data_IF_919260728773
#
_entry.id   IF_919260728773
#
_cell.length_a   1.000
_cell.length_b   1.000
_cell.length_c   1.000
_cell.angle_alpha   90.00
_cell.angle_beta   90.00
_cell.angle_gamma   90.00
#
_symmetry.space_group_name_H-M   'P 1'
#
loop_
_entity.id
_entity.type
_entity.pdbx_description
1 polymer ?
#
# COMPACT_ATOMS: atom_id res chain seq x y z
N UNK A 1 19.66 -8.24 10.19
CA UNK A 1 19.83 -8.69 9.12
C UNK A 1 18.86 -8.70 8.10
N UNK A 2 17.99 -10.02 8.82
CA UNK A 2 17.04 -9.93 7.58
C UNK A 2 16.42 -8.70 7.12
N UNK A 3 15.53 -7.95 7.51
CA UNK A 3 15.70 -6.70 7.40
C UNK A 3 15.91 -5.47 6.45
N UNK A 4 17.58 -5.65 6.15
CA UNK A 4 18.39 -4.91 5.60
C UNK A 4 18.59 -6.17 4.37
N UNK A 5 18.42 -7.53 4.52
CA UNK A 5 18.42 -7.79 3.28
C UNK A 5 17.36 -7.74 2.43
N UNK A 6 16.25 -7.57 3.03
CA UNK A 6 14.88 -7.52 2.02
C UNK A 6 14.67 -6.11 2.07
N UNK A 7 15.37 -4.80 1.89
CA UNK A 7 15.39 -3.87 1.72
C UNK A 7 16.00 -3.36 0.93
N UNK A 8 17.90 -4.21 0.86
CA UNK A 8 18.71 -4.45 0.05
C UNK A 8 18.46 -4.73 -1.45
N UNK A 9 17.31 -5.68 -1.14
CA UNK A 9 17.09 -6.72 -2.38
C UNK A 9 16.43 -5.72 -3.16
N UNK A 10 15.24 -4.94 -2.61
CA UNK A 10 14.58 -4.37 -3.40
C UNK A 10 15.26 -2.94 -3.63
N UNK A 11 16.35 -1.77 -3.20
CA UNK A 11 16.67 -0.75 -3.47
C UNK A 11 17.35 -0.84 -5.16
N UNK A 12 18.34 -1.80 -5.41
CA UNK A 12 18.87 -1.84 -6.38
C UNK A 12 17.66 -1.67 -7.49
N UNK A 13 17.07 -2.41 -8.44
CA UNK A 13 15.66 -2.57 -9.02
C UNK A 13 14.86 -0.92 -8.65
N UNK A 14 15.01 -0.89 -8.08
CA UNK A 14 14.04 0.77 -7.50
C UNK A 14 14.98 1.92 -7.73
N UNK A 15 16.55 2.09 -7.41
CA UNK A 15 17.16 3.09 -7.64
C UNK A 15 17.61 2.94 -9.27
N UNK A 16 17.48 1.64 -9.94
CA UNK A 16 17.79 1.80 -11.22
C UNK A 16 16.49 1.98 -11.98
N UNK A 17 15.53 1.78 -11.79
CA UNK A 17 14.17 2.47 -12.37
C UNK A 17 14.15 3.98 -11.89
N UNK A 18 14.29 4.36 -10.67
CA UNK A 18 14.54 5.75 -10.47
C UNK A 18 15.18 6.67 -11.41
N UNK A 19 16.72 6.28 -11.69
CA UNK A 19 17.85 6.93 -12.96
C UNK A 19 17.17 7.07 -14.19
N UNK A 20 16.19 5.44 -14.32
CA UNK A 20 15.27 5.89 -15.37
C UNK A 20 14.67 7.09 -15.69
N UNK A 21 13.61 6.76 -14.72
CA UNK A 21 12.73 8.04 -14.65
C UNK A 21 13.16 9.48 -14.85
N UNK A 22 14.16 9.87 -14.37
CA UNK A 22 15.25 10.99 -14.29
C UNK A 22 15.75 11.29 -15.53
N UNK A 23 15.89 10.23 -16.33
CA UNK A 23 16.73 10.63 -17.11
C UNK A 23 15.69 11.66 -18.10
N UNK A 24 14.20 10.55 -18.15
CA UNK A 24 13.15 11.00 -19.24
C UNK A 24 12.73 12.56 -18.84
N UNK A 25 12.84 12.64 -17.56
CA UNK A 25 12.59 14.35 -16.79
C UNK A 25 13.74 14.78 -17.06
N UNK A 26 14.61 14.61 -16.93
CA UNK A 26 16.03 15.31 -17.50
C UNK A 26 15.67 16.06 -19.10
N UNK A 27 15.39 15.09 -19.74
CA UNK A 27 15.17 15.20 -21.34
C UNK A 27 14.04 16.56 -21.39
N UNK A 28 12.92 16.13 -20.75
CA UNK A 28 12.00 17.49 -20.98
C UNK A 28 12.78 18.65 -20.35
N UNK A 29 13.42 18.69 -18.75
CA UNK A 29 13.98 19.97 -18.84
C UNK A 29 14.73 20.25 -19.84
N UNK A 30 15.59 19.84 -20.55
CA UNK A 30 16.71 20.45 -21.25
C UNK A 30 16.04 20.95 -22.87
N UNK A 31 14.72 20.90 -22.91
CA UNK A 31 13.81 21.21 -23.56
C UNK A 31 13.64 22.36 -23.51
N UNK A 32 13.15 22.88 -22.22
CA UNK A 32 12.62 24.02 -21.87
C UNK A 32 13.40 24.57 -21.50
N UNK A 33 14.57 24.46 -20.88
CA UNK A 33 16.30 24.88 -20.24
C UNK A 33 16.83 24.68 -20.28
N UNK A 34 17.74 24.57 -21.55
CA UNK A 34 18.61 23.93 -22.13
C UNK A 34 19.97 23.87 -21.03
N UNK A 35 20.36 25.14 -20.51
CA UNK A 35 21.24 25.44 -19.37
C UNK A 35 21.28 24.84 -17.73
N UNK A 36 19.70 24.31 -17.53
CA UNK A 36 19.25 24.41 -16.25
C UNK A 36 19.56 22.61 -15.63
N UNK A 37 20.28 22.43 -14.91
CA UNK A 37 20.48 21.55 -13.92
C UNK A 37 18.92 20.99 -13.01
N UNK A 38 19.11 19.88 -13.23
CA UNK A 38 17.62 18.90 -12.17
C UNK A 38 17.93 19.04 -11.37
N UNK A 39 16.95 19.61 -10.33
CA UNK A 39 17.19 19.93 -8.48
C UNK A 39 15.97 18.62 -8.06
N UNK A 40 15.61 18.28 -6.82
CA UNK A 40 15.22 17.65 -6.40
C UNK A 40 13.44 17.98 -6.59
N UNK A 41 13.38 19.58 -6.31
CA UNK A 41 12.42 19.99 -6.29
C UNK A 41 11.51 20.33 -7.51
N UNK A 42 12.28 20.17 -8.48
CA UNK A 42 11.99 19.92 -10.45
C UNK A 42 10.94 18.40 -10.19
N UNK A 43 11.20 17.45 -9.17
CA UNK A 43 10.74 16.35 -9.94
C UNK A 43 9.31 15.82 -10.10
N UNK A 44 8.34 16.06 -9.19
CA UNK A 44 7.09 16.42 -9.11
C UNK A 44 6.36 17.30 -10.11
N UNK A 45 7.12 18.29 -10.87
CA UNK A 45 6.52 19.08 -11.88
C UNK A 45 7.13 18.32 -13.62
N UNK A 46 8.12 17.84 -13.13
CA UNK A 46 8.71 17.50 -14.67
C UNK A 46 7.91 15.64 -14.84
N UNK A 47 7.88 15.26 -13.61
CA UNK A 47 7.13 13.77 -13.50
C UNK A 47 5.23 13.83 -13.93
N UNK A 48 4.67 15.43 -13.77
CA UNK A 48 3.26 15.10 -14.02
C UNK A 48 3.59 15.45 -15.72
N UNK A 49 4.60 16.37 -16.15
CA UNK A 49 4.99 16.52 -18.11
C UNK A 49 4.89 15.25 -18.20
N UNK A 50 5.81 14.01 -17.87
CA UNK A 50 5.74 12.80 -18.60
C UNK A 50 4.59 12.28 -18.36
N UNK A 51 3.98 12.08 -17.44
CA UNK A 51 2.99 11.50 -17.08
C UNK A 51 1.51 11.66 -18.06
N UNK A 52 1.86 13.06 -18.60
CA UNK A 52 1.22 13.85 -19.96
C UNK A 52 1.33 13.24 -20.96
N UNK A 53 2.42 13.54 -20.92
CA UNK A 53 3.34 12.92 -22.75
C UNK A 53 3.01 11.74 -22.55
N UNK A 54 3.42 10.31 -21.85
CA UNK A 54 3.34 9.13 -22.09
C UNK A 54 1.74 8.34 -22.35
N UNK A 55 1.14 8.50 -20.87
CA UNK A 55 0.63 8.08 -20.59
C UNK A 55 -0.81 8.76 -20.74
N UNK A 56 -0.78 9.97 -21.29
CA UNK A 56 -2.07 10.63 -21.70
C UNK A 56 -3.30 11.18 -20.19
N UNK A 57 -2.47 11.09 -19.02
CA UNK A 57 -3.46 10.84 -17.86
C UNK A 57 -3.31 12.37 -17.61
N UNK A 58 -4.81 13.06 -16.96
CA UNK A 58 -4.54 13.86 -16.71
C UNK A 58 -5.87 14.02 -15.16
N UNK A 59 -5.19 14.27 -14.00
CA UNK A 59 -6.20 14.49 -13.13
C UNK A 59 -7.31 15.14 -12.93
N UNK A 60 -7.18 16.25 -13.53
CA UNK A 60 -8.33 17.52 -13.50
C UNK A 60 -9.40 16.03 -14.71
N UNK A 61 -8.87 16.14 -15.32
CA UNK A 61 -10.00 14.78 -15.79
C UNK A 61 -10.78 13.73 -15.35
N UNK A 62 -9.56 13.32 -13.70
CA UNK A 62 -9.99 12.47 -13.33
C UNK A 62 -11.38 12.47 -12.16
N UNK A 63 -10.90 13.99 -11.61
CA UNK A 63 -11.43 14.36 -10.33
C UNK A 63 -12.79 14.28 -10.17
N UNK A 64 -13.57 14.40 -10.93
CA UNK A 64 -14.95 14.66 -11.58
C UNK A 64 -16.01 13.16 -11.50
N UNK A 65 -14.60 12.26 -11.72
CA UNK A 65 -15.59 10.81 -10.81
C UNK A 65 -15.48 10.45 -9.62
N UNK A 66 -14.47 11.32 -8.75
CA UNK A 66 -14.00 10.22 -7.27
C UNK A 66 -15.00 11.33 -6.87
N UNK A 67 -15.87 11.47 -6.12
CA UNK A 67 -16.78 12.59 -5.46
C UNK A 67 -16.30 11.48 -4.14
N UNK A 68 -16.09 12.25 -2.72
CA UNK A 68 -15.75 11.63 -1.81
C UNK A 68 -17.23 10.38 -1.08
N UNK A 69 -18.61 10.84 -1.47
CA UNK A 69 -19.42 10.27 -1.62
C UNK A 69 -19.58 8.91 -2.22
N UNK A 70 -18.91 8.63 -3.48
CA UNK A 70 -19.04 7.55 -3.80
C UNK A 70 -18.04 6.99 -3.92
N UNK A 71 -17.01 7.78 -3.57
CA UNK A 71 -15.79 6.09 -2.58
C UNK A 71 -16.15 5.69 -1.69
N UNK A 72 -16.78 6.37 -0.78
CA UNK A 72 -17.31 5.86 0.78
C UNK A 72 -18.57 5.26 0.17
N UNK A 73 -18.97 5.18 -0.80
CA UNK A 73 -20.20 4.23 -1.34
C UNK A 73 -19.27 2.63 -2.32
N UNK A 74 -18.50 3.10 -2.93
CA UNK A 74 -16.88 2.17 -3.10
C UNK A 74 -16.64 1.24 -1.96
N UNK A 75 -16.45 1.70 -1.56
CA UNK A 75 -15.67 1.32 0.46
C UNK A 75 -16.75 0.06 0.89
N UNK A 76 -17.92 0.88 0.90
CA UNK A 76 -18.86 0.09 1.57
C UNK A 76 -19.28 -1.36 0.22
N UNK A 77 -19.58 -0.95 -0.74
CA UNK A 77 -19.81 -2.19 -1.91
C UNK A 77 -18.86 -2.76 -1.73
N UNK A 78 -16.93 -2.66 -2.04
CA UNK A 78 -16.36 -3.62 -1.49
C UNK A 78 -16.45 -4.81 -0.44
N UNK A 79 -16.40 -3.77 1.06
CA UNK A 79 -17.19 -4.78 2.06
C UNK A 79 -18.21 -5.44 1.99
N UNK A 80 -19.25 -5.36 1.13
CA UNK A 80 -20.17 -5.95 1.27
C UNK A 80 -20.45 -7.01 0.28
N UNK A 81 -19.63 -6.75 -0.86
CA UNK A 81 -19.04 -8.27 -1.75
C UNK A 81 -17.84 -8.93 -1.19
N UNK A 82 -17.11 -8.52 -0.25
CA UNK A 82 -16.55 -9.44 0.66
C UNK A 82 -16.77 -10.38 1.11
N UNK A 83 -17.59 -9.33 2.45
CA UNK A 83 -17.51 -10.02 3.52
C UNK A 83 -19.12 -10.16 3.93
N UNK A 84 -20.34 -9.68 3.25
CA UNK A 84 -21.16 -9.44 3.44
C UNK A 84 -21.41 -8.48 4.80
N UNK A 85 -21.01 -7.39 4.95
CA UNK A 85 -21.31 -6.65 6.49
C UNK A 85 -22.17 -5.57 5.30
N UNK A 86 -22.86 -5.04 6.04
CA UNK A 86 -23.71 -4.01 5.60
C UNK A 86 -23.69 -2.20 7.11
N UNK A 87 -23.66 -1.18 6.63
CA UNK A 87 -23.58 0.08 6.87
C UNK A 87 -24.97 0.78 7.01
N UNK A 88 -25.18 1.45 8.42
CA UNK A 88 -26.34 1.61 8.51
C UNK A 88 -26.46 3.11 9.15
N UNK A 89 -26.62 4.19 8.90
CA UNK A 89 -26.67 5.79 9.74
C UNK A 89 -27.43 5.44 10.92
N UNK A 90 -26.76 6.27 11.80
CA UNK A 90 -27.27 5.97 13.35
C UNK A 90 -27.05 7.83 13.45
N UNK A 91 -27.63 8.18 14.75
CA UNK A 91 -27.25 9.53 15.34
C UNK A 91 -26.63 9.28 16.76
N UNK A 92 -25.33 9.61 16.85
CA UNK A 92 -25.00 9.25 17.76
C UNK A 92 -24.14 11.10 18.55
N UNK A 93 -23.08 10.25 19.49
CA UNK A 93 -22.59 11.62 19.82
C UNK A 93 -21.34 12.30 19.01
N UNK A 94 -21.56 13.54 18.51
CA UNK A 94 -20.10 13.34 17.87
C UNK A 94 -19.44 14.58 18.64
N UNK A 95 -17.74 14.21 18.49
CA UNK A 95 -16.67 15.43 18.55
C UNK A 95 -16.96 16.15 17.99
N UNK A 96 -16.91 15.89 16.37
CA UNK A 96 -17.25 17.24 15.29
C UNK A 96 -18.60 17.02 14.67
N UNK A 97 -19.46 18.01 14.75
CA UNK A 97 -20.35 18.22 13.45
C UNK A 97 -20.03 17.60 12.23
N UNK A 98 -19.30 17.77 11.70
CA UNK A 98 -19.27 16.82 10.44
C UNK A 98 -18.51 16.09 10.03
N UNK A 99 -18.72 14.77 11.45
CA UNK A 99 -18.75 13.06 11.43
C UNK A 99 -19.73 12.82 11.22
N UNK A 100 -19.67 11.91 10.36
CA UNK A 100 -20.49 10.63 10.00
C UNK A 100 -20.70 9.35 10.77
N UNK A 101 -21.70 8.91 11.28
CA UNK A 101 -21.63 7.66 12.22
C UNK A 101 -22.36 6.44 11.19
N UNK A 102 -21.99 5.11 11.59
CA UNK A 102 -22.67 4.57 10.66
C UNK A 102 -22.54 3.10 11.82
N UNK A 103 -23.71 2.70 12.36
CA UNK A 103 -23.65 1.14 12.62
C UNK A 103 -23.23 0.00 11.61
N UNK A 104 -22.54 -0.90 11.76
CA UNK A 104 -21.51 -1.75 10.88
C UNK A 104 -22.49 -3.07 11.42
N UNK A 105 -22.93 -3.71 10.51
CA UNK A 105 -23.94 -5.17 11.12
C UNK A 105 -23.18 -6.26 10.12
N UNK A 106 -23.15 -7.32 10.90
CA UNK A 106 -22.45 -8.53 10.20
C UNK A 106 -23.10 -9.35 8.94
N UNK A 107 -23.27 -9.94 8.42
CA UNK A 107 -23.87 -10.75 7.39
C UNK A 107 -25.39 -11.50 8.03
N UNK A 108 -25.49 -11.86 9.35
CA UNK A 108 -26.23 -12.50 10.35
C UNK A 108 -27.04 -10.94 10.83
N UNK A 109 -27.00 -10.13 10.15
CA UNK A 109 -27.80 -8.38 10.79
C UNK A 109 -26.86 -8.17 12.02
N UNK A 110 -26.07 -9.21 13.30
CA UNK A 110 -25.70 -8.62 14.09
C UNK A 110 -25.08 -7.39 14.10
N UNK A 111 -24.61 -7.01 15.29
CA UNK A 111 -23.91 -5.74 15.86
C UNK A 111 -22.46 -5.88 15.62
N UNK A 112 -22.05 -5.62 14.81
CA UNK A 112 -20.37 -5.62 14.69
C UNK A 112 -19.37 -4.71 14.97
N UNK A 113 -20.06 -3.45 15.06
CA UNK A 113 -18.94 -2.24 15.62
C UNK A 113 -19.87 -1.21 15.31
N UNK A 114 -19.37 0.35 15.60
CA UNK A 114 -19.18 1.77 15.50
C UNK A 114 -18.59 2.13 14.56
N UNK A 115 -18.61 2.92 13.35
CA UNK A 115 -17.53 3.41 12.26
C UNK A 115 -17.75 4.91 12.37
N UNK A 116 -17.07 5.96 12.49
CA UNK A 116 -16.93 7.26 12.56
C UNK A 116 -16.28 7.43 11.44
N UNK A 117 -16.40 8.57 10.43
CA UNK A 117 -15.68 9.33 9.50
C UNK A 117 -15.59 10.65 10.06
N UNK A 118 -14.42 10.68 9.62
CA UNK A 118 -13.72 12.78 10.41
C UNK A 118 -13.80 13.30 9.05
N UNK A 119 -13.71 13.10 7.85
CA UNK A 119 -13.23 13.71 6.55
C UNK A 119 -12.22 14.91 6.34
N UNK A 120 -12.81 15.85 6.93
CA UNK A 120 -12.23 17.21 6.35
C UNK A 120 -11.20 17.89 7.34
N UNK A 121 -10.34 18.26 6.71
CA UNK A 121 -9.56 19.41 7.20
C UNK A 121 -10.43 20.30 8.09
N UNK A 122 -9.68 20.61 8.92
CA UNK A 122 -9.69 22.17 9.89
C UNK A 122 -8.52 22.42 11.14
N UNK A 123 -8.82 23.80 11.30
CA UNK A 123 -7.88 23.51 12.80
C UNK A 123 -7.52 22.98 13.88
N UNK A 124 -6.33 22.60 14.38
CA UNK A 124 -6.30 21.98 15.54
C UNK A 124 -6.58 20.01 14.52
N UNK A 125 -6.88 19.86 13.80
CA UNK A 125 -6.53 18.43 13.50
C UNK A 125 -5.20 18.20 13.02
N UNK A 126 -4.23 17.25 13.17
CA UNK A 126 -3.31 17.07 12.84
C UNK A 126 -3.58 16.34 11.06
N UNK A 127 -2.39 16.64 10.64
CA UNK A 127 -2.20 16.08 8.88
C UNK A 127 -2.05 14.77 8.87
N UNK A 128 -2.59 14.73 7.37
CA UNK A 128 -2.66 12.77 7.01
C UNK A 128 -3.75 11.97 7.20
N UNK A 129 -3.67 11.00 7.09
CA UNK A 129 -4.73 10.02 7.41
C UNK A 129 -4.88 8.95 8.77
N UNK A 130 -5.50 8.69 9.10
CA UNK A 130 -5.01 7.47 10.26
C UNK A 130 -6.54 6.74 10.26
N UNK A 131 -6.58 5.81 11.11
CA UNK A 131 -7.54 5.16 11.63
C UNK A 131 -7.36 4.46 13.21
N UNK A 132 -8.31 4.89 14.26
CA UNK A 132 -7.92 4.58 15.10
C UNK A 132 -9.65 4.04 16.26
N UNK A 133 -9.67 3.33 17.73
CA UNK A 133 -10.26 2.71 18.43
C UNK A 133 -10.30 3.64 19.58
N UNK A 134 -11.85 4.44 19.57
CA UNK A 134 -12.40 4.97 20.73
C UNK A 134 -12.60 3.83 22.09
N UNK A 135 -12.79 2.74 21.49
CA UNK A 135 -13.57 1.59 21.88
C UNK A 135 -12.69 0.40 21.17
N UNK A 136 -11.72 -0.74 21.62
CA UNK A 136 -11.52 -1.78 21.38
C UNK A 136 -11.80 -3.19 21.47
N UNK A 137 -12.41 -3.76 20.36
CA UNK A 137 -12.87 -5.14 20.67
C UNK A 137 -12.89 -6.10 21.99
N UNK A 138 -13.30 -6.34 22.85
CA UNK A 138 -13.09 -7.66 23.72
C UNK A 138 -14.49 -8.31 24.25
N UNK A 139 -13.95 -9.18 24.98
CA UNK A 139 -15.33 -9.92 25.54
C UNK A 139 -15.15 -9.38 27.03
N UNK A 140 -16.21 -9.56 28.07
CA UNK A 140 -16.31 -8.59 29.17
C UNK A 140 -17.71 -9.52 29.49
N UNK A 141 -18.13 -10.17 30.87
CA UNK A 141 -18.60 -11.43 31.36
C UNK A 141 -18.97 -12.39 30.18
N UNK A 142 -18.28 -12.93 28.96
CA UNK A 142 -18.70 -13.64 27.96
C UNK A 142 -19.23 -13.21 26.75
N UNK A 143 -19.81 -11.66 26.66
CA UNK A 143 -20.75 -10.65 25.93
C UNK A 143 -19.12 -10.03 25.09
N UNK A 144 -19.73 -10.24 23.82
CA UNK A 144 -18.86 -9.44 23.01
C UNK A 144 -18.95 -7.59 23.60
N UNK A 145 -17.65 -6.85 23.59
CA UNK A 145 -17.65 -5.54 23.24
C UNK A 145 -17.70 -4.53 22.11
N UNK A 146 -18.83 -4.44 21.39
CA UNK A 146 -17.80 -4.16 20.21
C UNK A 146 -17.38 -2.83 20.09
N UNK A 147 -16.61 -3.22 18.95
CA UNK A 147 -15.31 -1.63 18.57
C UNK A 147 -15.84 -0.44 18.80
N UNK A 148 -15.64 0.75 18.37
CA UNK A 148 -15.74 1.96 18.47
C UNK A 148 -14.84 2.54 17.70
N UNK A 149 -14.80 2.56 16.59
CA UNK A 149 -13.89 3.19 15.39
C UNK A 149 -13.76 4.39 14.52
N UNK A 150 -12.62 4.64 14.06
CA UNK A 150 -12.60 6.17 13.72
C UNK A 150 -11.81 6.27 12.61
N UNK A 151 -12.29 6.63 11.70
CA UNK A 151 -11.36 7.05 10.15
C UNK A 151 -11.62 8.59 9.95
N UNK A 152 -10.15 8.99 9.72
CA UNK A 152 -9.91 10.40 9.89
C UNK A 152 -8.64 10.95 8.40
N UNK A 153 -9.13 11.67 7.60
CA UNK A 153 -8.59 12.30 6.77
C UNK A 153 -8.36 13.76 6.53
N UNK A 154 -7.95 14.50 6.18
CA UNK A 154 -7.61 15.78 5.36
C UNK A 154 -8.23 16.21 3.86
N UNK A 155 -9.68 16.19 3.79
CA UNK A 155 -9.93 16.13 2.71
C UNK A 155 -10.81 17.45 2.33
N UNK A 156 -10.50 18.77 1.22
CA UNK A 156 -11.03 19.62 1.10
C UNK A 156 -12.66 19.61 1.15
N UNK A 157 -13.05 20.78 1.95
CA UNK A 157 -14.55 20.92 1.87
C UNK A 157 -14.78 21.31 0.59
N UNK A 158 -16.16 20.92 0.17
CA UNK A 158 -17.03 20.76 -0.67
C UNK A 158 -17.21 22.15 -0.74
N UNK A 159 -17.44 23.36 -1.98
CA UNK A 159 -17.95 24.46 -2.01
C UNK A 159 -19.34 24.49 -2.36
N UNK A 160 -19.77 26.02 -2.38
CA UNK A 160 -21.65 26.01 -3.10
C UNK A 160 -21.69 25.19 -4.38
N UNK A 161 -21.05 24.99 -4.86
CA UNK A 161 -21.62 24.58 -6.31
C UNK A 161 -20.75 22.85 -6.89
N UNK A 162 -19.66 22.55 -6.15
CA UNK A 162 -18.82 21.46 -6.33
C UNK A 162 -18.79 20.38 -5.13
N UNK A 163 -19.23 18.87 -4.76
CA UNK A 163 -18.57 18.50 -3.88
C UNK A 163 -17.58 18.23 -3.79
N UNK A 164 -16.85 17.56 -2.65
CA UNK A 164 -15.55 17.40 -2.32
C UNK A 164 -15.23 16.16 -3.33
N UNK A 165 -14.33 16.73 -4.24
CA UNK A 165 -13.50 16.04 -5.43
C UNK A 165 -12.09 15.58 -5.05
N UNK A 166 -11.71 14.12 -4.90
CA UNK A 166 -10.91 12.95 -4.26
C UNK A 166 -9.57 12.74 -5.73
N UNK A 167 -8.72 12.90 -5.70
CA UNK A 167 -7.46 12.44 -6.84
C UNK A 167 -7.37 11.15 -6.22
N UNK A 168 -6.58 10.19 -6.80
CA UNK A 168 -6.46 8.93 -6.96
C UNK A 168 -5.73 8.53 -5.61
N UNK A 169 -4.70 9.31 -5.18
CA UNK A 169 -4.29 9.15 -3.49
C UNK A 169 -4.79 9.31 -3.11
N UNK A 170 -5.92 10.38 -2.95
CA UNK A 170 -6.86 10.73 -1.76
C UNK A 170 -7.67 9.32 -1.62
N UNK A 171 -8.24 9.11 -2.99
CA UNK A 171 -9.28 7.68 -2.95
C UNK A 171 -8.62 6.26 -2.34
N UNK A 172 -7.28 6.18 -2.91
CA UNK A 172 -6.53 5.01 -2.58
C UNK A 172 -6.41 5.22 -0.37
N UNK A 173 -6.10 6.37 -0.12
CA UNK A 173 -5.89 6.93 1.24
C UNK A 173 -7.28 6.19 2.02
N UNK A 174 -8.31 6.75 1.17
CA UNK A 174 -9.53 6.12 1.84
C UNK A 174 -9.82 4.76 2.04
N UNK A 175 -9.64 4.04 0.95
CA UNK A 175 -9.02 2.68 0.82
C UNK A 175 -8.39 1.72 2.00
N UNK A 176 -7.34 2.28 2.12
CA UNK A 176 -5.84 2.42 3.08
C UNK A 176 -6.98 2.59 4.53
N UNK A 177 -7.14 3.66 4.98
CA UNK A 177 -8.16 3.86 6.20
C UNK A 177 -9.13 2.61 6.40
N UNK A 178 -9.91 2.64 5.59
CA UNK A 178 -10.63 1.62 5.91
C UNK A 178 -10.30 -0.01 5.73
N UNK A 179 -8.89 -0.42 5.32
CA UNK A 179 -8.58 -1.73 5.67
C UNK A 179 -8.47 -1.91 7.12
N UNK A 180 -8.23 -0.90 7.68
CA UNK A 180 -7.44 -0.43 8.79
C UNK A 180 -8.84 -0.56 10.06
N UNK A 181 -10.31 -0.27 9.57
CA UNK A 181 -11.17 -0.16 10.41
C UNK A 181 -11.76 -1.47 10.45
N UNK A 182 -11.77 -1.83 9.24
CA UNK A 182 -12.40 -3.85 8.87
C UNK A 182 -11.59 -4.41 10.11
N UNK A 183 -9.95 -4.11 10.00
CA UNK A 183 -9.51 -4.89 10.66
C UNK A 183 -9.73 -4.74 12.19
N UNK A 184 -10.55 -3.28 12.66
CA UNK A 184 -10.51 -3.65 14.26
C UNK A 184 -12.02 -3.86 14.71
N UNK A 185 -13.04 -3.53 13.17
CA UNK A 185 -14.32 -4.40 13.11
C UNK A 185 -14.46 -6.00 13.31
N UNK A 186 -13.38 -6.72 13.09
CA UNK A 186 -13.54 -8.13 12.80
C UNK A 186 -12.89 -8.55 13.87
N UNK A 187 -12.14 -8.14 15.02
CA UNK A 187 -11.45 -8.79 15.98
C UNK A 187 -12.57 -9.39 16.49
N UNK A 188 -11.82 -10.28 17.06
CA UNK A 188 -12.48 -11.21 17.71
C UNK A 188 -12.15 -12.26 19.17
N UNK A 189 -11.18 -11.07 19.91
CA UNK A 189 -10.12 -11.76 20.46
C UNK A 189 -10.49 -11.42 22.13
N UNK A 190 -10.27 -12.43 22.79
CA UNK A 190 -10.84 -12.30 24.39
C UNK A 190 -10.39 -11.83 25.14
N UNK A 191 -9.35 -10.90 25.26
CA UNK A 191 -8.63 -9.99 26.34
C UNK A 191 -8.11 -8.63 25.23
N UNK A 192 -8.29 -7.67 25.79
CA UNK A 192 -7.89 -6.04 25.08
C UNK A 192 -6.30 -6.24 24.92
N UNK A 193 -5.58 -6.94 25.56
CA UNK A 193 -4.35 -6.64 25.30
C UNK A 193 -3.76 -7.70 23.65
N UNK A 194 -4.59 -8.57 23.05
CA UNK A 194 -4.48 -9.45 21.97
C UNK A 194 -5.32 -8.11 20.78
N UNK A 195 -5.92 -7.49 21.33
CA UNK A 195 -6.44 -6.39 20.31
C UNK A 195 -5.20 -5.86 19.09
N UNK A 196 -4.20 -5.81 19.41
CA UNK A 196 -3.09 -5.22 18.69
C UNK A 196 -2.17 -6.68 18.22
N UNK A 197 -2.06 -6.27 16.76
CA UNK A 197 -1.05 -7.30 16.03
C UNK A 197 0.00 -6.49 16.30
N UNK A 198 1.51 -7.28 15.74
CA UNK A 198 2.64 -7.14 15.51
C UNK A 198 2.80 -5.81 14.54
N UNK A 199 3.81 -4.93 14.79
CA UNK A 199 4.17 -3.32 14.00
C UNK A 199 4.11 -4.02 12.69
N UNK A 200 4.49 -4.50 12.07
CA UNK A 200 4.77 -5.44 11.21
C UNK A 200 4.17 -5.86 10.17
N UNK A 201 2.91 -5.99 10.74
CA UNK A 201 1.45 -6.43 10.33
C UNK A 201 0.44 -5.36 10.70
N UNK A 202 0.62 -4.60 10.98
CA UNK A 202 -0.39 -3.67 10.98
C UNK A 202 -0.95 -2.98 9.99
N UNK A 203 0.26 -2.64 8.70
CA UNK A 203 -0.14 -2.23 7.34
C UNK A 203 -0.66 -3.08 6.11
N UNK A 204 -1.04 -4.52 6.67
CA UNK A 204 -1.46 -5.60 5.96
C UNK A 204 -2.78 -5.35 5.76
N UNK A 205 -3.71 -5.29 6.22
CA UNK A 205 -5.06 -4.82 6.47
C UNK A 205 -5.47 -3.84 4.99
N UNK A 206 -4.89 -2.38 5.50
CA UNK A 206 -4.64 -0.97 4.96
C UNK A 206 -4.77 -1.66 3.18
N UNK A 207 -2.89 -1.61 3.16
CA UNK A 207 -2.78 -1.61 1.94
C UNK A 207 -3.21 -3.24 0.83
N UNK A 208 -3.72 -4.24 1.47
CA UNK A 208 -4.51 -4.85 0.69
C UNK A 208 -5.55 -4.13 0.15
N UNK A 209 -6.42 -3.56 0.76
CA UNK A 209 -7.43 -2.97 0.33
C UNK A 209 -7.41 -1.88 -0.78
N UNK A 210 -6.20 -1.06 -0.78
CA UNK A 210 -5.82 -0.33 -1.68
C UNK A 210 -5.75 -0.85 -3.54
N UNK A 211 -5.42 -2.62 -3.38
CA UNK A 211 -5.40 -2.98 -4.68
C UNK A 211 -6.62 -2.86 -5.33
N UNK A 212 -7.96 -3.03 -4.89
CA UNK A 212 -9.21 -2.76 -5.36
C UNK A 212 -9.74 -1.60 -5.52
N UNK A 213 -8.95 -0.37 -5.33
CA UNK A 213 -9.66 1.43 -5.36
C UNK A 213 -9.23 1.78 -7.12
N UNK A 214 -8.29 0.93 -7.44
CA UNK A 214 -8.23 0.90 -9.48
C UNK A 214 -8.58 0.13 -10.12
N UNK A 215 -9.05 -0.99 -9.36
CA UNK A 215 -9.63 -2.08 -10.33
C UNK A 215 -10.83 -2.09 -11.38
N UNK A 216 -10.56 -2.28 -12.18
CA UNK A 216 -11.66 -1.92 -13.54
C UNK A 216 -13.11 -2.40 -12.75
N UNK A 217 -13.83 -3.50 -12.15
CA UNK A 217 -14.64 -3.71 -11.62
C UNK A 217 -15.50 -3.19 -10.46
N UNK A 218 -14.36 -2.56 -9.91
CA UNK A 218 -14.91 -1.03 -8.72
C UNK A 218 -14.84 -0.12 -9.52
N UNK A 219 -14.20 0.41 -10.08
CA UNK A 219 -14.36 1.96 -11.01
C UNK A 219 -15.77 1.96 -11.55
N UNK A 220 -16.11 0.83 -12.14
CA UNK A 220 -17.41 0.89 -12.86
C UNK A 220 -18.51 0.92 -11.72
N UNK A 221 -18.26 0.59 -10.33
CA UNK A 221 -19.59 0.71 -9.31
C UNK A 221 -19.40 2.30 -8.73
N UNK A 222 -18.35 3.17 -8.59
CA UNK A 222 -18.10 4.12 -7.52
C UNK A 222 -17.98 5.16 -8.66
N UNK A 223 -16.86 5.44 -9.85
CA UNK A 223 -16.49 5.78 -10.22
C UNK A 223 -17.55 6.90 -11.30
N UNK A 224 -18.45 7.54 -10.50
CA UNK A 224 -19.46 7.73 -11.24
C UNK A 224 -18.93 9.91 -11.36
N UNK A 225 -19.76 10.33 -12.40
CA UNK A 225 -19.25 11.66 -12.72
C UNK A 225 -20.34 12.59 -12.19
N UNK A 226 -20.05 13.78 -10.96
CA UNK A 226 -20.76 14.21 -10.01
C UNK A 226 -21.60 14.88 -10.70
N UNK A 227 -21.16 15.47 -12.06
CA UNK A 227 -22.64 16.22 -12.60
C UNK A 227 -24.00 15.68 -13.25
N UNK A 228 -23.27 14.12 -14.28
CA UNK A 228 -24.29 13.49 -15.05
C UNK A 228 -24.18 12.27 -14.69
N UNK A 229 -23.64 11.95 -13.23
CA UNK A 229 -23.79 10.28 -13.01
C UNK A 229 -23.46 9.41 -14.32
N UNK A 230 -22.36 9.68 -15.23
CA UNK A 230 -21.86 8.94 -15.96
C UNK A 230 -21.01 7.86 -15.48
N UNK A 231 -20.66 6.96 -15.57
CA UNK A 231 -19.58 5.98 -15.42
C UNK A 231 -18.15 6.61 -15.77
N UNK A 232 -17.30 6.40 -15.49
CA UNK A 232 -15.72 7.19 -16.14
C UNK A 232 -15.37 5.88 -17.03
N UNK A 233 -15.47 6.74 -18.07
CA UNK A 233 -14.85 6.63 -19.67
C UNK A 233 -14.07 4.79 -19.89
N UNK A 234 -14.30 4.34 -20.30
CA UNK A 234 -13.27 2.98 -21.08
C UNK A 234 -11.95 3.34 -20.97
N UNK A 235 -11.89 4.06 -21.57
CA UNK A 235 -10.83 4.69 -22.31
C UNK A 235 -9.62 5.64 -20.73
N UNK A 236 -10.36 6.19 -19.78
CA UNK A 236 -9.72 6.65 -18.53
C UNK A 236 -9.51 5.78 -17.77
N UNK A 237 -10.02 4.60 -17.73
CA UNK A 237 -9.76 3.25 -16.95
C UNK A 237 -8.38 2.70 -17.45
N UNK A 238 -8.68 2.53 -18.66
CA UNK A 238 -7.01 2.03 -19.64
C UNK A 238 -5.89 2.83 -18.77
N UNK A 239 -6.02 4.01 -18.98
CA UNK A 239 -5.09 5.10 -18.55
C UNK A 239 -4.59 4.73 -17.24
N UNK A 240 -5.64 4.38 -16.46
CA UNK A 240 -5.30 4.35 -15.03
C UNK A 240 -4.00 3.49 -14.82
N UNK A 241 -4.54 2.20 -15.42
CA UNK A 241 -3.84 0.93 -15.40
C UNK A 241 -2.43 0.72 -16.18
N UNK A 242 -2.77 1.77 -16.98
CA UNK A 242 -0.94 1.98 -17.84
C UNK A 242 -0.29 2.91 -17.31
N UNK A 243 -0.55 3.77 -16.19
CA UNK A 243 0.20 4.57 -15.45
C UNK A 243 0.36 3.85 -14.06
N UNK A 244 -0.14 2.80 -13.81
CA UNK A 244 0.04 2.18 -12.47
C UNK A 244 1.89 2.25 -12.42
N UNK A 245 2.58 1.64 -12.76
CA UNK A 245 3.85 1.67 -12.53
C UNK A 245 4.87 2.63 -12.94
N UNK A 246 4.60 3.81 -13.29
CA UNK A 246 4.69 4.78 -13.16
C UNK A 246 5.68 5.71 -12.25
N UNK A 247 6.45 6.50 -12.22
CA UNK A 247 6.93 6.82 -10.89
C UNK A 247 7.29 6.11 -9.77
N UNK A 248 6.94 4.27 -9.68
CA UNK A 248 7.48 3.77 -8.85
C UNK A 248 8.72 3.74 -8.48
N UNK A 249 9.94 4.07 -9.49
CA UNK A 249 11.35 3.92 -9.79
C UNK A 249 11.42 4.98 -7.99
N UNK A 250 11.57 6.18 -8.11
CA UNK A 250 10.96 7.44 -7.02
C UNK A 250 10.56 6.77 -6.07
N UNK A 251 9.19 6.78 -6.27
CA UNK A 251 7.94 5.96 -4.39
C UNK A 251 8.93 5.02 -3.85
N UNK A 252 9.30 3.65 -4.47
CA UNK A 252 9.99 2.96 -3.57
C UNK A 252 11.23 3.51 -3.52
N UNK A 253 12.63 4.00 -3.96
CA UNK A 253 13.50 4.80 -3.31
C UNK A 253 13.52 5.55 -2.21
N UNK A 254 12.18 6.66 -2.75
CA UNK A 254 12.05 7.38 -1.31
C UNK A 254 11.72 6.80 -0.18
N UNK A 255 10.68 5.66 -0.64
CA UNK A 255 10.42 4.92 1.04
C UNK A 255 11.50 4.21 1.44
N UNK A 256 12.08 3.48 0.38
CA UNK A 256 13.30 2.78 1.18
C UNK A 256 14.65 3.62 1.73
N UNK A 257 14.44 4.43 1.12
CA UNK A 257 15.20 5.22 2.18
C UNK A 257 15.14 6.14 3.63
N UNK A 258 13.75 6.21 3.71
CA UNK A 258 13.45 6.48 5.06
C UNK A 258 13.48 5.32 5.99
N UNK A 259 13.39 3.80 5.37
CA UNK A 259 13.33 2.87 5.77
C UNK A 259 14.88 2.03 6.49
N UNK A 260 15.51 2.72 5.41
CA UNK A 260 16.84 2.63 5.86
C UNK A 260 17.59 3.30 6.75
N UNK A 261 17.29 4.49 6.96
CA UNK A 261 17.60 5.77 7.49
C UNK A 261 17.11 5.50 9.04
N UNK A 262 15.88 5.03 9.12
CA UNK A 262 15.29 4.19 10.88
C UNK A 262 16.31 3.48 11.01
N UNK A 263 16.41 2.14 10.06
CA UNK A 263 16.65 1.18 10.83
C UNK A 263 18.77 1.60 11.00
N UNK A 264 19.43 2.34 10.27
CA UNK A 264 20.64 2.91 10.57
C UNK A 264 20.76 3.15 11.62
N UNK A 265 19.66 4.76 11.97
CA UNK A 265 20.09 5.41 13.42
C UNK A 265 19.66 4.31 14.43
N UNK A 266 18.66 3.48 14.70
CA UNK A 266 17.86 2.52 15.41
C UNK A 266 19.09 1.39 15.82
N UNK A 267 19.94 1.25 14.62
CA UNK A 267 21.07 -0.05 15.12
C UNK A 267 22.52 0.75 15.26
N UNK A 268 22.19 1.98 16.24
CA UNK A 268 23.80 2.20 16.84
C UNK A 268 23.51 1.38 18.00
N UNK A 269 24.52 1.52 18.42
CA UNK A 269 25.22 0.34 19.34
C UNK A 269 25.73 1.98 20.73
N UNK A 270 26.10 2.34 20.66
CA UNK A 270 26.90 3.33 21.45
C UNK A 270 25.77 4.67 21.21
N UNK A 271 25.72 5.75 22.32
CA UNK A 271 24.77 6.73 22.54
C UNK A 271 26.55 7.66 22.21
N UNK A 272 26.23 8.46 20.92
CA UNK A 272 27.28 10.04 21.28
C UNK A 272 26.77 10.87 20.46
N UNK A 273 26.84 11.90 20.61
CA UNK A 273 26.52 13.01 19.62
C UNK A 273 26.64 13.07 18.21
N UNK A 274 26.70 13.03 17.18
CA UNK A 274 26.59 13.26 16.05
C UNK A 274 25.78 14.31 15.32
N UNK A 275 26.47 14.65 14.12
CA UNK A 275 25.59 15.29 12.88
C UNK A 275 24.66 14.73 12.38
N UNK A 276 23.77 14.80 12.26
CA UNK A 276 22.40 13.98 11.62
C UNK A 276 22.95 14.10 10.22
N UNK A 277 23.15 15.70 9.78
CA UNK A 277 23.07 15.64 7.92
C UNK A 277 24.11 15.10 7.54
N UNK A 278 25.40 14.56 8.43
CA UNK A 278 26.42 13.93 7.97
C UNK A 278 26.22 12.63 7.86
N UNK A 279 25.53 12.25 9.21
CA UNK A 279 24.92 10.52 9.08
C UNK A 279 23.91 10.36 8.27
N UNK A 280 23.32 11.01 7.53
CA UNK A 280 21.75 10.75 6.76
C UNK A 280 22.99 10.83 5.04
N UNK A 281 23.93 11.44 4.80
CA UNK A 281 24.54 12.00 3.73
C UNK A 281 25.59 10.59 3.82
N UNK A 282 26.09 10.02 4.43
CA UNK A 282 26.96 8.67 4.52
C UNK A 282 26.35 7.78 4.45
N UNK A 283 24.95 7.73 5.00
CA UNK A 283 24.22 6.05 5.11
C UNK A 283 23.19 6.10 3.86
N UNK A 284 22.89 7.28 2.98
CA UNK A 284 22.10 7.01 2.21
C UNK A 284 22.80 7.30 0.62
N UNK A 285 23.88 8.70 0.57
CA UNK A 285 24.11 8.90 -0.93
C UNK A 285 25.93 8.13 -0.74
N UNK A 286 26.74 8.23 0.27
CA UNK A 286 27.79 7.61 -0.02
C UNK A 286 27.91 6.13 0.00
N UNK A 287 27.19 5.60 0.70
CA UNK A 287 26.97 4.27 1.35
C UNK A 287 25.99 3.37 0.39
N UNK A 288 25.11 3.79 0.14
CA UNK A 288 23.67 3.02 -0.97
C UNK A 288 23.65 4.13 -2.36
N UNK A 289 24.54 4.90 -3.02
CA UNK A 289 24.45 5.79 -3.60
C UNK A 289 22.96 6.42 -4.19
N UNK A 290 22.34 7.02 -3.30
CA UNK A 290 21.00 7.71 -3.38
C UNK A 290 21.12 8.85 -4.65
N UNK A 291 20.52 9.08 -5.18
CA UNK A 291 21.09 9.97 -6.22
C UNK A 291 20.60 11.35 -6.18
N UNK A 292 21.21 12.31 -6.02
CA UNK A 292 20.67 13.84 -5.41
C UNK A 292 19.78 14.32 -5.91
N UNK A 293 18.87 13.90 -6.86
CA UNK A 293 17.68 14.39 -7.59
C UNK A 293 16.39 13.55 -6.31
N UNK A 294 16.78 12.79 -5.37
CA UNK A 294 15.71 12.28 -4.18
C UNK A 294 16.01 12.41 -3.05
N UNK A 295 15.70 13.44 -2.46
CA UNK A 295 15.67 13.29 -1.16
C UNK A 295 14.81 12.04 -0.23
N UNK A 296 15.32 11.75 1.01
CA UNK A 296 14.33 11.10 1.94
C UNK A 296 13.29 12.03 2.14
N UNK A 297 12.21 10.72 1.90
CA UNK A 297 10.75 11.25 2.35
C UNK A 297 10.62 12.02 3.76
N UNK A 298 11.61 11.83 4.75
CA UNK A 298 11.54 12.33 5.63
C UNK A 298 13.13 12.64 6.40
N UNK A 299 13.47 14.05 6.97
CA UNK A 299 14.84 14.11 7.09
C UNK A 299 14.39 14.05 8.74
N UNK A 300 15.58 13.46 9.51
CA UNK A 300 15.84 12.80 10.93
C UNK A 300 15.18 14.23 11.79
N UNK A 301 15.34 15.81 11.65
CA UNK A 301 14.96 16.55 12.94
C UNK A 301 13.13 16.56 12.71
N UNK A 302 12.46 16.14 11.69
CA UNK A 302 10.79 16.54 11.55
C UNK A 302 10.40 14.64 11.26
N UNK A 303 10.87 13.59 11.01
CA UNK A 303 10.45 12.02 11.34
C UNK A 303 9.71 11.69 12.23
N UNK A 304 8.79 12.11 12.69
CA UNK A 304 8.18 11.89 13.41
C UNK A 304 7.67 10.41 13.77
N UNK A 305 7.11 9.75 12.43
CA UNK A 305 7.03 8.02 13.16
C UNK A 305 7.67 7.16 13.63
N UNK A 306 9.08 7.77 13.99
CA UNK A 306 10.16 7.01 13.93
C UNK A 306 10.90 7.84 15.76
N UNK A 307 10.71 8.44 15.40
CA UNK A 307 10.76 9.00 16.78
C UNK A 307 9.86 9.50 18.28
N UNK A 308 8.53 9.21 17.89
CA UNK A 308 7.17 9.99 18.49
C UNK A 308 5.77 8.96 17.87
N UNK A 309 6.02 8.14 17.09
CA UNK A 309 4.82 7.86 16.07
C UNK A 309 4.63 6.32 16.32
N UNK A 310 5.59 5.38 16.94
CA UNK A 310 5.82 4.32 17.03
C UNK A 310 6.44 3.57 16.34
N UNK A 311 6.98 3.54 15.47
CA UNK A 311 7.92 3.00 13.97
C UNK A 311 9.38 3.30 14.16
N UNK A 312 10.12 3.43 15.63
CA UNK A 312 11.29 3.32 15.74
C UNK A 312 11.73 1.68 15.37
N UNK A 313 12.75 1.85 14.05
CA UNK A 313 13.21 0.63 13.71
C UNK A 313 12.11 -0.15 13.18
N UNK A 314 11.28 0.62 12.76
CA UNK A 314 9.96 -0.22 12.26
C UNK A 314 9.45 0.88 11.17
N UNK A 315 9.90 1.66 10.61
CA UNK A 315 9.22 2.13 9.01
C UNK A 315 9.54 1.42 8.08
N UNK A 316 10.04 0.03 7.54
CA UNK A 316 10.19 -1.09 7.09
C UNK A 316 8.98 -2.13 7.02
N UNK A 317 8.29 -1.15 7.76
CA UNK A 317 6.87 -2.27 8.02
C UNK A 317 6.11 -1.70 6.95
N UNK A 318 6.07 -0.51 6.43
CA UNK A 318 5.44 -0.25 4.95
C UNK A 318 5.47 -1.01 3.81
N UNK A 319 7.50 -1.61 3.87
CA UNK A 319 7.64 -2.48 2.49
C UNK A 319 7.25 -3.83 2.76
N UNK A 320 7.16 -4.01 4.43
CA UNK A 320 7.50 -5.67 4.35
C UNK A 320 5.58 -5.83 4.01
N UNK A 321 4.58 -4.78 4.52
CA UNK A 321 3.61 -5.24 4.11
C UNK A 321 3.05 -5.13 2.71
N UNK A 322 4.03 -4.15 2.08
CA UNK A 322 3.65 -4.64 0.88
C UNK A 322 3.73 -5.53 -0.02
N UNK A 323 4.75 -6.59 0.46
CA UNK A 323 5.37 -7.53 0.36
C UNK A 323 4.17 -8.89 0.91
N UNK A 324 3.31 -8.72 1.41
CA UNK A 324 2.30 -9.14 2.29
C UNK A 324 0.91 -8.76 1.43
N UNK A 325 0.62 -7.91 1.40
CA UNK A 325 -0.49 -7.19 0.61
C UNK A 325 -0.69 -7.91 -0.83
N UNK A 326 0.45 -7.63 -1.62
CA UNK A 326 0.80 -7.81 -3.19
C UNK A 326 0.35 -9.73 -3.33
N UNK A 327 0.77 -10.44 -2.14
CA UNK A 327 0.68 -11.66 -2.78
C UNK A 327 -0.39 -11.90 -1.85
N UNK A 328 -1.05 -11.69 -0.71
CA UNK A 328 -2.57 -11.53 -0.13
C UNK A 328 -3.65 -11.33 -1.30
N UNK A 329 -3.27 -10.05 -2.09
CA UNK A 329 -3.74 -9.86 -3.21
C UNK A 329 -4.08 -10.84 -4.17
N UNK A 330 -2.67 -11.68 -4.52
CA UNK A 330 -2.88 -12.64 -5.78
C UNK A 330 -3.77 -13.52 -5.40
N UNK A 331 -3.85 -14.07 -4.69
CA UNK A 331 -4.65 -14.89 -4.06
C UNK A 331 -6.57 -14.60 -5.11
N UNK A 332 -6.96 -13.86 -4.87
CA UNK A 332 -7.95 -13.35 -5.18
C UNK A 332 -8.05 -13.54 -6.72
N UNK A 333 -6.71 -12.58 -7.63
CA UNK A 333 -6.78 -12.40 -9.22
C UNK A 333 -6.26 -13.62 -9.59
N UNK A 334 -5.34 -14.87 -8.97
CA UNK A 334 -5.88 -16.21 -9.48
C UNK A 334 -6.72 -17.33 -9.03
N UNK A 335 -8.25 -16.60 -8.53
CA UNK A 335 -9.40 -17.11 -8.53
C UNK A 335 -9.97 -16.73 -9.78
N UNK A 336 -9.65 -16.21 -10.35
CA UNK A 336 -10.59 -15.22 -11.61
C UNK A 336 -11.31 -14.57 -11.18
N UNK A 337 -11.79 -14.28 -10.16
CA UNK A 337 -12.84 -13.16 -8.68
C UNK A 337 -12.12 -12.78 -8.03
N UNK A 338 -11.65 -11.21 -8.05
CA UNK A 338 -11.28 -10.37 -6.93
C UNK A 338 -11.95 -9.82 -5.87
N UNK A 339 -13.43 -10.51 -5.96
CA UNK A 339 -14.53 -10.46 -4.77
C UNK A 339 -14.78 -11.89 -4.22
N UNK A 340 -13.92 -12.60 -4.45
CA UNK A 340 -13.93 -14.33 -3.94
C UNK A 340 -14.32 -14.18 -2.64
N UNK A 341 -15.44 -14.05 -2.43
CA UNK A 341 -16.43 -14.97 -1.07
C UNK A 341 -15.34 -15.67 -0.08
N UNK A 342 -14.89 -16.70 -0.69
CA UNK A 342 -14.02 -18.07 0.02
C UNK A 342 -12.69 -17.36 0.57
N UNK A 343 -12.06 -16.24 -0.32
CA UNK A 343 -11.16 -16.11 0.07
C UNK A 343 -11.25 -15.05 0.95
N UNK A 344 -11.68 -14.23 0.83
CA UNK A 344 -12.21 -13.35 1.62
C UNK A 344 -12.46 -13.21 3.36
N UNK A 345 -13.43 -14.78 3.32
CA UNK A 345 -14.03 -15.37 4.43
C UNK A 345 -12.73 -15.96 5.14
N UNK A 346 -11.74 -16.62 4.33
CA UNK A 346 -10.07 -17.18 4.83
C UNK A 346 -9.55 -15.81 5.62
N UNK A 347 -9.51 -14.91 4.94
CA UNK A 347 -8.80 -13.69 5.29
C UNK A 347 -9.31 -13.18 6.25
N UNK A 348 -10.57 -12.85 6.50
CA UNK A 348 -11.23 -12.11 7.86
C UNK A 348 -11.45 -13.38 9.00
N UNK A 349 -11.48 -14.61 8.81
CA UNK A 349 -11.53 -15.72 10.26
C UNK A 349 -10.01 -15.69 10.34
N UNK A 350 -9.06 -15.96 9.38
CA UNK A 350 -8.06 -16.72 9.70
C UNK A 350 -6.89 -15.72 10.37
N UNK A 351 -6.77 -14.22 9.89
CA UNK A 351 -5.89 -12.95 9.83
C UNK A 351 -6.55 -12.21 10.90
N UNK A 352 -7.28 -11.55 10.11
CA UNK A 352 -8.31 -10.22 10.39
C UNK A 352 -8.89 -10.06 12.21
N UNK A 353 -9.55 -11.19 12.32
CA UNK A 353 -10.27 -11.47 13.44
C UNK A 353 -9.43 -12.10 14.74
N UNK A 354 -8.33 -12.26 14.30
CA UNK A 354 -7.34 -12.48 15.30
C UNK A 354 -6.36 -11.89 16.12
N UNK A 355 -6.03 -10.76 15.64
CA UNK A 355 -5.95 -9.70 16.23
C UNK A 355 -3.73 -10.63 16.91
N UNK A 356 -3.63 -10.38 17.98
CA UNK A 356 -2.16 -10.85 18.04
C UNK A 356 -2.05 -12.21 18.82
N UNK A 357 -3.21 -13.03 19.18
CA UNK A 357 -3.45 -14.50 19.43
C UNK A 357 -2.18 -15.82 18.88
N UNK A 358 -1.57 -15.25 18.00
CA UNK A 358 -0.54 -15.42 17.58
C UNK A 358 0.34 -14.81 16.82
N UNK A 359 1.90 -14.80 16.29
CA UNK A 359 2.73 -14.32 15.38
C UNK A 359 1.76 -13.95 14.22
N UNK A 360 2.15 -12.94 13.70
CA UNK A 360 1.52 -12.57 12.09
C UNK A 360 2.08 -13.55 11.23
N UNK A 361 3.15 -14.26 11.07
CA UNK A 361 3.78 -15.00 9.92
C UNK A 361 2.14 -16.26 10.16
N UNK A 362 2.69 -16.77 11.20
CA UNK A 362 1.38 -18.13 11.49
C UNK A 362 0.04 -17.31 11.30
N UNK A 363 -0.70 -16.56 10.90
CA UNK A 363 -1.83 -15.87 10.83
C UNK A 363 -1.64 -16.45 9.58
N UNK A 364 -0.74 -15.41 8.84
CA UNK A 364 -0.69 -15.21 7.17
C UNK A 364 -0.22 -16.60 6.65
N UNK A 365 0.28 -17.48 7.16
CA UNK A 365 0.82 -18.96 6.50
C UNK A 365 -0.68 -19.68 6.67
N UNK A 366 -1.08 -19.82 7.80
CA UNK A 366 -2.88 -19.97 7.94
C UNK A 366 -3.83 -19.39 6.85
N UNK A 367 -3.63 -18.01 6.76
CA UNK A 367 -4.73 -17.78 5.07
C UNK A 367 -4.35 -18.26 3.99
N UNK A 368 -2.77 -18.00 3.84
CA UNK A 368 -2.38 -18.46 2.15
C UNK A 368 -1.70 -19.96 1.98
N UNK A 369 -1.46 -20.61 3.17
CA UNK A 369 -0.86 -21.83 3.19
C UNK A 369 0.49 -21.99 2.25
N UNK A 370 1.16 -20.74 2.46
CA UNK A 370 2.36 -20.63 1.65
C UNK A 370 3.35 -19.35 2.85
N UNK A 371 4.38 -19.50 2.34
CA UNK A 371 5.02 -18.23 2.91
C UNK A 371 4.70 -16.92 1.86
N UNK A 372 5.16 -15.80 2.46
CA UNK A 372 5.09 -14.75 1.10
C UNK A 372 5.51 -14.34 0.15
N UNK A 373 5.29 -14.26 -1.07
CA UNK A 373 6.09 -13.96 -2.28
C UNK A 373 6.16 -12.48 -2.48
N UNK A 374 7.54 -12.69 -2.77
CA UNK A 374 7.90 -10.81 -3.12
C UNK A 374 7.32 -10.62 -4.87
N UNK A 375 7.18 -11.47 -5.80
CA UNK A 375 7.45 -11.42 -6.75
C UNK A 375 5.80 -10.55 -7.50
N UNK A 376 4.84 -10.91 -6.98
CA UNK A 376 4.25 -9.74 -6.85
C UNK A 376 3.78 -8.72 -6.74
N UNK A 377 4.55 -8.07 -5.88
CA UNK A 377 5.38 -6.69 -5.40
C UNK A 377 5.89 -6.23 -6.21
N UNK A 378 7.08 -7.01 -7.15
CA UNK A 378 8.21 -6.54 -8.02
C UNK A 378 7.81 -6.72 -9.50
N UNK A 379 6.38 -7.10 -9.65
CA UNK A 379 5.37 -6.95 -10.77
C UNK A 379 4.94 -5.67 -10.55
N UNK A 380 4.28 -5.41 -9.53
CA UNK A 380 3.59 -4.06 -9.42
C UNK A 380 4.46 -2.71 -9.74
N UNK A 381 5.29 -3.18 -9.20
CA UNK A 381 6.00 -1.89 -9.61
C UNK A 381 7.00 -1.58 -10.73
N UNK A 382 6.87 -2.78 -12.00
CA UNK A 382 7.73 -2.91 -12.49
C UNK A 382 8.96 -3.55 -12.42
N UNK A 383 9.89 -3.84 -11.56
CA UNK A 383 10.79 -4.25 -11.15
C UNK A 383 11.28 -5.90 -11.79
N UNK A 384 9.98 -6.29 -11.86
CA UNK A 384 10.41 -8.09 -12.11
C UNK A 384 11.20 -8.13 -13.33
N UNK A 385 12.36 -8.86 -13.41
CA UNK A 385 13.05 -9.36 -14.22
C UNK A 385 12.40 -11.23 -14.37
N UNK A 386 11.82 -11.08 -15.62
CA UNK A 386 12.00 -12.73 -15.10
C UNK A 386 13.13 -13.57 -15.23
N UNK A 387 13.40 -14.59 -14.17
CA UNK A 387 14.74 -15.40 -14.18
C UNK A 387 14.83 -16.30 -15.34
N UNK A 388 16.31 -15.98 -16.04
CA UNK A 388 16.59 -16.77 -17.00
C UNK A 388 16.07 -17.94 -17.09
N UNK A 389 16.07 -18.86 -17.60
CA UNK A 389 15.38 -20.34 -17.73
C UNK A 389 16.97 -21.17 -17.51
N UNK A 390 16.76 -21.76 -16.25
CA UNK A 390 17.84 -22.73 -15.69
C UNK A 390 18.31 -23.04 -17.54
N UNK A 391 19.20 -22.87 -18.08
CA UNK A 391 20.24 -24.03 -18.55
C UNK A 391 20.56 -25.01 -17.75
N UNK A 392 19.49 -26.04 -18.43
CA UNK A 392 19.77 -27.10 -17.61
C UNK A 392 21.15 -27.97 -18.29
N UNK A 393 22.57 -27.35 -17.32
CA UNK A 393 24.44 -27.74 -17.26
C UNK A 393 24.32 -29.29 -17.24
N UNK A 394 22.83 -29.90 -17.50
CA UNK A 394 23.16 -31.64 -17.95
C UNK A 394 23.66 -31.78 -19.05
N UNK A 395 23.97 -31.00 -19.86
CA UNK A 395 24.79 -32.19 -21.19
C UNK A 395 25.21 -33.42 -20.66
N UNK A 396 24.69 -34.55 -20.60
CA UNK A 396 25.01 -35.52 -20.45
C UNK A 396 26.06 -35.69 -21.63
N UNK A 397 27.51 -36.15 -20.95
CA UNK A 397 28.74 -37.01 -21.71
C UNK A 397 27.91 -38.18 -21.87
N UNK A 398 27.27 -38.15 -23.72
CA UNK A 398 27.41 -39.53 -23.68
C UNK A 398 28.93 -40.50 -23.68
N UNK A 399 29.20 -41.78 -22.83
CA UNK A 399 30.69 -42.21 -23.55
C UNK A 399 30.41 -42.56 -25.23
N UNK A 400 31.81 -42.34 -25.24
CA UNK A 400 31.73 -42.59 -26.71
C UNK A 400 32.15 -44.36 -27.07
N UNK A 401 30.81 -44.71 -28.11
CA UNK A 401 30.33 -46.34 -28.14
C UNK A 401 31.62 -46.61 -28.77
N UNK A 402 32.36 -47.81 -27.95
CA UNK A 402 33.33 -48.97 -28.72
C UNK A 402 33.05 -49.70 -29.77
N UNK A 403 34.11 -49.18 -30.56
CA UNK A 403 34.17 -49.94 -31.90
C UNK A 403 34.31 -51.36 -31.69
N UNK A 404 32.97 -52.28 -31.88
CA UNK A 404 33.72 -53.49 -32.05
C UNK A 404 34.12 -53.77 -33.50
N UNK A 405 35.60 -54.41 -33.17
CA UNK A 405 36.05 -55.00 -34.76
C UNK A 405 35.54 -56.55 -34.75
N UNK A 406 35.46 -56.43 -36.14
CA UNK A 406 34.57 -57.39 -36.54
C UNK A 406 35.69 -58.39 -37.10
N UNK A 407 36.12 -59.96 -37.05
CA UNK A 407 36.99 -60.49 -37.21
C UNK A 407 36.88 -60.70 -38.72
N UNK A 408 37.95 -61.12 -39.67
CA UNK A 408 38.26 -61.54 -41.06
C UNK A 408 37.52 -62.53 -41.54
N UNK A 409 36.72 -62.94 -41.90
CA UNK A 409 36.63 -63.49 -42.68
C UNK A 409 37.18 -64.87 -43.78
N UNK A 410 37.07 -66.26 -43.45
CA UNK A 410 37.83 -67.42 -44.37
C UNK A 410 36.52 -68.14 -45.36
#
# INVERSE_FOLDING_TARGET
AAVYALLDEIWTPALDRAKEELAAMEEMLRADHPDATFEPWDWWYYAEKVRRRDYALDDEALRPYFTLENVQGGIFFLANRLYGITFRPIVAPLYNPDCLVYEVLDEDESHLGVLYFDYYVREGKSGGAWCGNFTEQYYENGERVAPVVGVVTNYARPTRSTPTLLNLDETKTLFHEFGHALHSLFRKVEYRGLADVEGDFVELPSQVMENWATEPEMLEQYALHYRTNDKIPESLVRKIRRSAQFNQGFEMTELLAAALSDMDIHSQREYAPFDVNAFEREALYAKRGLIPQIEPRYRYPYFSHIFDGGYSAGYYFYIWAQVLDKDAYEAFRRSGDIFNRKIARAFREKLLSRGGEADGMTLYRDFRGQDPDKAPLLKACGFWVEPEPETDSLAVVRPAAERQLMPPAN
#
